data_IF_413991607114
#
_entry.id   IF_413991607114
#
_cell.length_a   1.000
_cell.length_b   1.000
_cell.length_c   1.000
_cell.angle_alpha   90.00
_cell.angle_beta   90.00
_cell.angle_gamma   90.00
#
_symmetry.space_group_name_H-M   'P 1'
#
loop_
_entity.id
_entity.type
_entity.pdbx_description
1 polymer ?
#
# COMPACT_ATOMS: atom_id res chain seq x y z
N UNK A 1 -15.53 -7.09 8.60
CA UNK A 1 -14.34 -5.99 9.46
C UNK A 1 -13.35 -5.59 8.42
N UNK A 2 -13.32 -4.32 8.67
CA UNK A 2 -12.14 -3.16 7.52
C UNK A 2 -10.62 -3.70 7.87
N UNK A 3 -9.96 -4.48 6.71
CA UNK A 3 -8.87 -4.65 6.78
C UNK A 3 -7.77 -3.92 6.97
N UNK A 4 -6.53 -3.78 7.79
CA UNK A 4 -6.10 -2.40 8.13
C UNK A 4 -4.70 -3.16 7.19
N UNK A 5 -4.13 -1.61 6.63
CA UNK A 5 -3.11 -1.80 6.59
C UNK A 5 -2.06 -0.21 6.48
N UNK A 6 -0.95 -0.70 6.54
CA UNK A 6 -0.15 0.84 6.94
C UNK A 6 0.79 0.65 6.07
N UNK A 7 1.02 2.65 5.67
CA UNK A 7 1.77 2.82 4.97
C UNK A 7 2.41 4.11 5.67
N UNK A 8 3.83 4.75 5.01
CA UNK A 8 4.21 5.91 5.55
C UNK A 8 4.15 7.14 5.07
N UNK A 9 3.96 8.48 6.13
CA UNK A 9 3.52 9.90 4.89
C UNK A 9 5.11 10.50 5.23
N UNK A 10 5.56 11.83 4.72
CA UNK A 10 6.59 12.28 5.11
C UNK A 10 5.87 13.87 5.06
N UNK A 11 6.20 14.56 6.37
CA UNK A 11 5.66 16.17 6.21
C UNK A 11 7.17 16.63 6.09
N UNK A 12 8.07 17.47 5.52
CA UNK A 12 9.42 17.61 5.51
C UNK A 12 10.00 16.88 5.85
N UNK A 13 11.04 17.12 6.74
CA UNK A 13 11.63 15.65 6.96
C UNK A 13 11.14 14.78 8.34
N UNK A 14 10.23 14.92 8.95
CA UNK A 14 9.10 14.17 9.79
C UNK A 14 8.68 13.42 9.48
N UNK A 15 8.26 11.38 9.69
CA UNK A 15 7.55 11.02 8.74
C UNK A 15 6.65 10.16 10.10
N UNK A 16 5.18 10.08 9.28
CA UNK A 16 4.56 9.46 10.31
C UNK A 16 3.66 8.21 9.51
N UNK A 17 2.85 7.38 10.43
CA UNK A 17 2.20 6.33 9.89
C UNK A 17 0.73 6.48 9.14
N UNK A 18 0.38 6.18 8.20
CA UNK A 18 -0.64 6.08 7.63
C UNK A 18 -1.36 4.50 7.74
N UNK A 19 -2.28 4.77 8.42
CA UNK A 19 -3.62 3.70 8.47
C UNK A 19 -4.50 3.95 6.84
N UNK A 20 -4.35 2.45 6.32
CA UNK A 20 -5.44 2.20 4.96
C UNK A 20 -6.39 1.25 5.58
N UNK A 21 -7.68 1.84 5.15
CA UNK A 21 -8.16 1.00 5.65
C UNK A 21 -9.35 0.72 4.43
N UNK A 22 -9.80 -0.50 3.75
CA UNK A 22 -10.87 -0.55 2.89
C UNK A 22 -12.26 -1.04 3.58
N UNK A 23 -13.05 -0.49 2.79
CA UNK A 23 -14.87 -1.34 3.41
C UNK A 23 -15.65 -1.13 2.21
N UNK A 24 -16.01 -2.33 1.60
CA UNK A 24 -17.46 -2.10 0.61
C UNK A 24 -18.79 -1.68 1.40
N UNK A 25 -19.45 -1.24 0.54
CA UNK A 25 -20.63 -0.52 0.52
C UNK A 25 -22.04 -1.59 -0.28
N UNK A 26 -22.65 -2.59 0.25
CA UNK A 26 -23.79 -3.58 -0.68
C UNK A 26 -24.64 -2.26 -1.47
N UNK A 27 -24.70 -2.55 -2.46
CA UNK A 27 -26.43 -1.99 -3.03
C UNK A 27 -25.77 -1.05 -3.74
N UNK A 28 -24.65 -0.14 -3.44
CA UNK A 28 -23.90 0.94 -4.27
C UNK A 28 -23.47 0.80 -5.28
N UNK A 29 -23.44 1.86 -6.24
CA UNK A 29 -22.68 1.38 -7.82
C UNK A 29 -21.40 1.19 -7.61
N UNK A 30 -20.83 0.26 -8.38
CA UNK A 30 -19.27 -0.26 -8.04
C UNK A 30 -18.54 1.28 -8.52
N UNK A 31 -17.42 1.49 -7.76
CA UNK A 31 -16.77 2.63 -7.69
C UNK A 31 -15.57 2.57 -6.85
N UNK A 32 -14.36 2.68 -6.85
CA UNK A 32 -13.27 2.97 -5.21
C UNK A 32 -13.47 4.60 -5.17
N UNK A 33 -14.06 4.97 -4.18
CA UNK A 33 -13.70 6.68 -3.64
C UNK A 33 -12.62 6.43 -2.33
N UNK A 34 -11.24 7.26 -2.47
CA UNK A 34 -10.33 7.55 -1.38
C UNK A 34 -10.51 8.80 -0.84
N UNK A 35 -10.80 8.63 0.56
CA UNK A 35 -11.16 9.81 1.86
C UNK A 35 -9.58 9.64 2.56
N UNK A 36 -9.46 11.11 2.94
CA UNK A 36 -8.57 11.23 4.10
C UNK A 36 -7.57 12.40 3.58
N UNK A 37 -7.68 13.64 2.81
CA UNK A 37 -7.26 14.47 2.31
C UNK A 37 -5.55 14.10 1.70
N UNK A 38 -6.23 13.49 0.66
CA UNK A 38 -4.80 12.83 -0.10
C UNK A 38 -5.25 14.31 -1.18
N UNK A 39 -3.69 13.95 -2.18
CA UNK A 39 -3.40 14.90 -3.25
C UNK A 39 -4.15 14.73 -4.18
N UNK A 40 -3.77 15.15 -5.26
CA UNK A 40 -3.79 14.70 -6.59
C UNK A 40 -3.67 13.05 -6.86
N UNK A 41 -2.49 12.87 -6.78
CA UNK A 41 -2.02 11.28 -7.17
C UNK A 41 -2.68 10.34 -6.65
N UNK A 42 -3.33 10.60 -5.29
CA UNK A 42 -3.84 9.97 -4.19
C UNK A 42 -4.86 9.64 -4.69
N UNK A 43 -5.77 10.72 -5.49
CA UNK A 43 -7.00 10.87 -6.22
C UNK A 43 -7.00 9.81 -6.89
N UNK A 44 -5.79 9.47 -7.74
CA UNK A 44 -5.67 8.85 -9.22
C UNK A 44 -5.39 7.26 -9.22
N UNK A 45 -5.29 7.00 -7.65
CA UNK A 45 -3.98 5.88 -7.33
C UNK A 45 -6.06 4.83 -7.66
N UNK A 46 -6.86 4.84 -7.35
CA UNK A 46 -8.47 4.08 -7.83
C UNK A 46 -7.97 3.48 -9.14
N UNK A 47 -7.54 4.71 -10.38
CA UNK A 47 -6.96 3.96 -11.76
C UNK A 47 -5.65 3.08 -11.87
N UNK A 48 -4.74 3.29 -11.02
CA UNK A 48 -3.84 2.72 -11.25
C UNK A 48 -4.15 1.01 -10.74
N UNK A 49 -4.53 1.09 -9.25
CA UNK A 49 -5.17 0.08 -9.08
C UNK A 49 -5.82 -0.79 -9.48
N UNK A 50 -6.95 -0.38 -10.34
CA UNK A 50 -7.57 -1.40 -10.96
C UNK A 50 -7.34 -1.96 -12.52
N UNK A 51 -6.16 -1.19 -12.81
CA UNK A 51 -5.77 -1.56 -14.13
C UNK A 51 -4.33 -2.50 -13.54
N UNK A 52 -3.65 -2.14 -12.51
CA UNK A 52 -3.19 -3.33 -11.89
C UNK A 52 -3.62 -4.79 -11.44
N UNK A 53 -4.32 -4.53 -11.05
CA UNK A 53 -5.20 -5.54 -10.36
C UNK A 53 -5.62 -6.80 -11.32
N UNK A 54 -6.37 -6.37 -12.55
CA UNK A 54 -6.62 -6.58 -14.17
C UNK A 54 -5.74 -7.41 -14.59
N UNK A 55 -4.77 -6.98 -14.15
CA UNK A 55 -3.15 -7.48 -15.14
C UNK A 55 -2.94 -8.63 -14.59
N UNK A 56 -2.97 -8.98 -13.20
CA UNK A 56 -3.04 -9.98 -12.56
C UNK A 56 -4.06 -10.21 -12.48
N UNK A 57 -5.39 -10.71 -12.78
CA UNK A 57 -6.53 -11.38 -13.29
C UNK A 57 -7.58 -11.18 -11.85
N UNK A 58 -6.91 -10.47 -10.95
CA UNK A 58 -7.92 -10.40 -10.09
C UNK A 58 -9.35 -9.72 -10.20
N UNK A 59 -10.48 -9.61 -9.70
CA UNK A 59 -11.68 -8.93 -9.64
C UNK A 59 -11.94 -8.16 -9.58
N UNK A 60 -12.48 -6.75 -9.99
CA UNK A 60 -13.06 -5.10 -9.71
C UNK A 60 -13.72 -5.60 -8.45
N UNK A 61 -13.94 -4.97 -7.43
CA UNK A 61 -15.44 -5.38 -6.50
C UNK A 61 -16.66 -4.71 -7.65
N UNK A 62 -17.45 -5.36 -6.64
CA UNK A 62 -18.87 -5.55 -7.71
C UNK A 62 -20.08 -3.96 -7.35
N UNK A 63 -19.36 -3.53 -5.92
CA UNK A 63 -20.10 -2.80 -4.87
C UNK A 63 -19.25 -1.25 -4.75
N UNK A 64 -19.56 -0.19 -4.45
CA UNK A 64 -18.64 0.61 -3.78
C UNK A 64 -17.77 0.18 -2.62
N UNK A 65 -16.20 0.32 -2.94
CA UNK A 65 -15.21 0.49 -2.20
C UNK A 65 -15.07 1.80 -1.81
N UNK A 66 -14.72 1.65 -0.35
CA UNK A 66 -14.30 3.36 0.48
C UNK A 66 -12.67 3.09 1.06
N UNK A 67 -12.12 3.35 0.52
CA UNK A 67 -10.11 3.63 1.32
C UNK A 67 -10.39 4.26 1.69
N UNK A 68 -9.86 4.64 3.05
CA UNK A 68 -9.61 5.60 4.09
C UNK A 68 -8.22 5.54 4.55
N UNK A 69 -7.50 6.86 4.49
CA UNK A 69 -6.08 7.58 5.07
C UNK A 69 -6.10 8.07 6.05
N UNK A 70 -5.83 7.36 7.23
CA UNK A 70 -5.60 8.37 8.38
C UNK A 70 -4.43 8.67 8.66
N UNK A 71 -4.26 9.47 9.51
CA UNK A 71 -4.81 10.56 10.16
C UNK A 71 -5.65 11.34 9.03
N UNK A 72 -7.20 11.57 9.63
CA UNK A 72 -7.51 12.37 8.52
C UNK A 72 -7.80 13.68 8.61
N UNK A 73 -6.94 14.40 9.55
CA UNK A 73 -6.50 15.81 9.83
C UNK A 73 -5.47 16.38 9.44
N UNK A 74 -4.60 14.99 8.62
CA UNK A 74 -3.37 15.18 7.87
C UNK A 74 -3.29 15.10 6.34
N UNK A 75 -2.86 15.68 5.30
CA UNK A 75 -2.54 15.41 3.83
C UNK A 75 -1.45 14.28 3.97
N UNK A 76 -1.73 13.46 2.61
CA UNK A 76 -1.01 12.40 2.06
C UNK A 76 -1.24 13.31 0.71
N UNK A 77 0.93 12.87 0.69
CA UNK A 77 0.70 13.19 -0.77
C UNK A 77 1.78 12.31 -1.12
N UNK A 78 1.83 12.32 -2.58
CA UNK A 78 2.81 11.09 -3.78
C UNK A 78 1.74 9.76 -4.25
N UNK A 79 2.13 9.14 -4.93
CA UNK A 79 1.47 7.51 -5.86
C UNK A 79 1.98 6.52 -4.38
N UNK A 80 2.35 6.41 -3.21
CA UNK A 80 3.47 5.23 -2.86
C UNK A 80 2.22 4.45 -1.95
N UNK A 81 1.37 5.10 -1.97
CA UNK A 81 0.26 4.48 -1.00
C UNK A 81 -0.26 3.43 -2.24
N UNK A 82 -0.18 3.29 -3.25
CA UNK A 82 -0.63 2.74 -3.84
C UNK A 82 -0.89 1.12 -3.87
N UNK A 83 0.56 0.64 -3.54
CA UNK A 83 0.50 -0.55 -2.84
C UNK A 83 -0.35 -1.38 -1.79
N UNK A 84 0.15 -0.43 -1.09
CA UNK A 84 -1.05 -0.61 -0.08
C UNK A 84 -2.68 -0.63 0.20
N UNK A 85 -2.92 0.17 -0.86
CA UNK A 85 -4.24 0.18 -0.67
C UNK A 85 -5.03 -0.87 -1.80
N UNK A 86 -3.98 -1.12 -2.60
CA UNK A 86 -4.29 -2.57 -3.81
C UNK A 86 -4.32 -3.51 -2.86
N UNK A 87 -3.50 -3.36 -1.53
CA UNK A 87 -3.36 -4.77 -0.74
C UNK A 87 -4.37 -5.03 0.38
N UNK A 88 -4.85 -3.54 0.67
CA UNK A 88 -6.44 -3.50 1.38
C UNK A 88 -7.42 -3.93 0.67
N UNK A 89 -7.60 -3.67 -0.31
CA UNK A 89 -8.33 -4.14 -1.25
C UNK A 89 -8.64 -5.23 -1.60
N UNK A 90 -7.52 -6.34 -1.89
CA UNK A 90 -7.60 -7.22 -2.12
C UNK A 90 -7.89 -8.67 -1.12
N UNK A 91 -7.38 -7.94 0.06
CA UNK A 91 -7.76 -8.17 1.47
C UNK A 91 -9.10 -8.74 1.82
N UNK A 92 -9.83 -7.45 1.48
CA UNK A 92 -11.42 -6.94 1.86
C UNK A 92 -12.06 -7.72 1.44
N UNK A 93 -12.11 -8.15 -0.34
CA UNK A 93 -12.32 -8.91 -0.97
C UNK A 93 -12.18 -9.77 -0.89
N UNK A 94 -11.73 -11.18 0.35
CA UNK A 94 -11.00 -12.37 0.40
C UNK A 94 -10.63 -12.64 -1.01
N UNK A 95 -10.00 -11.94 -1.69
CA UNK A 95 -9.38 -12.86 -3.26
C UNK A 95 -7.45 -13.08 -2.54
N UNK A 96 -7.35 -12.64 -1.58
CA UNK A 96 -5.89 -13.08 -1.25
C UNK A 96 -6.38 -13.82 0.54
N UNK A 97 -5.16 -14.28 0.74
CA UNK A 97 -4.82 -14.86 2.32
C UNK A 97 -3.91 -14.13 3.12
N UNK A 98 -4.05 -13.22 3.23
CA UNK A 98 -2.89 -11.94 3.84
C UNK A 98 -3.05 -12.50 4.96
N UNK A 99 -1.29 -12.92 5.41
CA UNK A 99 -0.96 -13.07 7.01
C UNK A 99 -0.23 -11.86 7.60
N UNK A 100 -0.39 -11.43 8.81
CA UNK A 100 0.29 -10.13 9.43
C UNK A 100 0.12 -9.35 8.33
N UNK A 101 -0.37 -8.65 7.57
CA UNK A 101 -0.39 -7.92 7.07
C UNK A 101 -0.40 -6.86 7.74
N UNK A 102 -0.54 -6.56 8.78
CA UNK A 102 -1.02 -5.31 9.53
C UNK A 102 0.58 -5.11 10.45
N UNK A 103 1.42 -6.21 9.86
CA UNK A 103 2.66 -6.09 10.97
C UNK A 103 3.63 -5.33 9.74
N UNK A 104 3.43 -5.55 8.82
CA UNK A 104 4.25 -4.58 7.50
C UNK A 104 3.74 -3.41 6.86
N UNK A 105 4.76 -2.45 6.62
CA UNK A 105 4.89 -0.77 6.11
C UNK A 105 4.78 -1.02 4.69
N UNK A 106 3.36 -0.83 3.83
CA UNK A 106 3.98 -0.87 2.29
C UNK A 106 4.56 0.56 1.76
N UNK A 107 5.59 0.44 1.12
CA UNK A 107 5.70 1.85 0.11
C UNK A 107 5.64 1.70 -1.07
N UNK A 108 5.23 1.96 -1.91
CA UNK A 108 5.69 2.06 -3.56
C UNK A 108 3.85 2.42 -4.64
N UNK A 109 4.57 3.02 -5.47
CA UNK A 109 3.71 3.43 -6.63
C UNK A 109 3.30 1.78 -7.59
N UNK A 110 1.78 2.08 -8.44
CA UNK A 110 1.74 0.42 -9.24
C UNK A 110 1.55 1.50 -10.39
N UNK A 111 2.46 0.81 -11.73
CA UNK A 111 2.25 0.88 -12.82
C UNK A 111 1.10 0.48 -13.24
N UNK A 112 0.39 0.63 -14.51
CA UNK A 112 -0.14 0.02 -14.84
C UNK A 112 -0.49 -1.61 -15.12
N UNK A 113 0.52 -2.19 -15.26
CA UNK A 113 0.85 -3.72 -15.47
C UNK A 113 1.35 -4.32 -14.04
N UNK A 114 1.26 -3.36 -13.02
CA UNK A 114 1.41 -4.28 -11.40
C UNK A 114 2.59 -4.20 -11.29
N UNK A 115 3.44 -3.23 -12.22
CA UNK A 115 4.83 -3.12 -12.00
C UNK A 115 5.02 -2.01 -9.97
N UNK A 116 5.71 -2.74 -9.13
CA UNK A 116 6.10 -1.69 -8.32
C UNK A 116 6.79 -0.85 -8.43
N UNK A 117 6.66 0.84 -8.91
CA UNK A 117 8.04 1.90 -9.62
C UNK A 117 8.43 2.39 -7.67
N UNK A 118 9.77 2.31 -8.25
CA UNK A 118 10.54 3.37 -7.15
C UNK A 118 9.83 4.66 -7.17
N UNK A 119 10.20 4.97 -5.88
CA UNK A 119 9.62 6.21 -4.84
C UNK A 119 10.83 7.13 -4.40
N UNK A 120 10.42 8.29 -3.96
CA UNK A 120 11.68 9.17 -3.52
C UNK A 120 11.22 9.08 -1.71
N UNK A 121 12.11 9.65 -1.62
CA UNK A 121 11.94 9.53 0.79
C UNK A 121 11.88 8.47 0.84
N UNK A 122 12.26 7.13 0.45
CA UNK A 122 12.07 5.65 0.82
C UNK A 122 13.25 5.80 2.17
N UNK A 123 14.39 6.52 2.23
CA UNK A 123 14.89 6.28 3.69
C UNK A 123 14.51 6.72 4.78
N UNK A 124 13.89 7.91 4.32
CA UNK A 124 13.35 8.90 5.58
C UNK A 124 12.08 8.17 5.69
N UNK A 125 11.41 7.49 5.29
CA UNK A 125 10.07 6.99 5.11
C UNK A 125 10.29 5.42 6.04
N UNK A 126 11.38 4.76 5.90
CA UNK A 126 11.84 3.79 6.71
C UNK A 126 12.67 4.19 8.10
N UNK A 127 13.09 5.05 8.19
CA UNK A 127 13.69 5.88 9.63
C UNK A 127 12.52 5.96 10.25
N UNK A 128 11.35 6.33 9.44
CA UNK A 128 10.71 6.59 10.45
C UNK A 128 9.22 5.56 10.75
N UNK A 129 9.20 5.11 9.72
CA UNK A 129 8.43 3.53 10.35
C UNK A 129 9.02 2.66 11.43
N UNK A 130 10.51 2.57 11.43
CA UNK A 130 11.39 1.78 12.56
C UNK A 130 11.20 2.44 13.98
N UNK A 131 10.76 3.90 14.01
CA UNK A 131 10.53 4.80 15.02
C UNK A 131 9.17 4.49 15.34
N UNK A 132 8.12 4.24 14.41
CA UNK A 132 7.05 4.12 15.05
C UNK A 132 7.10 2.37 14.91
N UNK A 133 7.86 2.37 15.54
CA UNK A 133 7.64 0.28 15.87
C UNK A 133 7.56 -0.96 15.10
N UNK A 134 7.71 -0.29 13.62
CA UNK A 134 7.42 -1.12 12.53
C UNK A 134 8.54 -2.15 12.40
N UNK A 135 8.72 -3.50 12.56
CA UNK A 135 9.71 -4.48 12.11
C UNK A 135 9.94 -4.95 10.84
N UNK A 136 8.49 -4.54 10.13
CA UNK A 136 8.36 -5.41 8.43
C UNK A 136 8.10 -4.17 7.56
N UNK A 137 9.16 -4.06 6.31
CA UNK A 137 8.60 -3.16 5.64
C UNK A 137 9.07 -3.63 4.21
N UNK A 138 7.71 -3.62 3.34
CA UNK A 138 8.17 -3.85 1.63
C UNK A 138 8.45 -2.31 1.15
N UNK A 139 9.58 -2.45 0.20
CA UNK A 139 9.86 -1.07 -0.70
C UNK A 139 9.74 -1.71 -2.09
N UNK A 140 9.67 -0.46 -3.10
CA UNK A 140 10.04 -1.20 -4.29
C UNK A 140 11.50 -1.73 -4.33
N UNK A 141 11.71 -2.79 -5.07
CA UNK A 141 12.92 -3.61 -5.26
C UNK A 141 14.25 -2.29 -5.78
N UNK A 142 14.26 -1.34 -6.65
CA UNK A 142 14.64 -0.73 -6.50
C UNK A 142 15.24 0.66 -5.42
N UNK A 143 14.60 0.69 -4.28
CA UNK A 143 14.59 1.33 -3.23
C UNK A 143 15.12 0.03 -1.85
N UNK A 144 15.83 -0.59 -2.48
CA UNK A 144 16.23 -1.78 -1.24
C UNK A 144 17.40 -1.16 -0.90
N UNK A 145 18.49 -0.93 -1.74
CA UNK A 145 19.91 -0.78 -1.62
C UNK A 145 20.13 0.48 -0.17
N UNK A 146 19.10 1.76 -0.51
CA UNK A 146 18.91 2.58 0.85
C UNK A 146 17.77 2.12 1.62
N UNK A 147 17.00 1.43 2.00
CA UNK A 147 16.25 1.12 2.57
C UNK A 147 16.93 0.49 3.61
N UNK A 148 17.62 -0.81 3.04
CA UNK A 148 18.66 -1.36 4.01
C UNK A 148 19.75 -1.02 4.82
N UNK A 149 19.89 0.43 4.44
CA UNK A 149 20.51 1.24 5.32
C UNK A 149 20.36 1.43 6.58
N UNK A 150 19.29 0.96 7.00
CA UNK A 150 18.29 1.27 8.36
C UNK A 150 18.24 0.24 9.13
N UNK A 151 18.76 -0.10 10.32
CA UNK A 151 18.93 -1.24 11.27
C UNK A 151 17.63 -1.48 11.57
N UNK A 152 17.71 -2.43 12.03
CA UNK A 152 16.31 -2.92 13.25
C UNK A 152 14.84 -3.24 12.13
N UNK A 153 14.81 -3.08 11.50
CA UNK A 153 13.95 -2.99 10.40
C UNK A 153 13.70 -3.83 8.95
N UNK A 154 13.41 -5.33 9.03
CA UNK A 154 13.57 -6.09 8.00
C UNK A 154 12.60 -5.27 6.71
N UNK A 155 13.42 -5.07 5.57
CA UNK A 155 12.54 -4.65 4.55
C UNK A 155 12.76 -5.47 3.33
N UNK A 156 12.07 -5.81 2.70
CA UNK A 156 11.86 -6.56 1.36
C UNK A 156 11.55 -5.84 0.36
N UNK A 157 12.52 -6.04 -0.78
CA UNK A 157 12.50 -5.34 -2.11
C UNK A 157 11.53 -5.84 -3.12
N UNK A 158 10.60 -5.58 -3.70
CA UNK A 158 9.57 -6.22 -4.43
C UNK A 158 9.56 -5.33 -6.08
N UNK A 159 9.49 -6.24 -6.99
CA UNK A 159 9.34 -6.18 -8.37
C UNK A 159 7.35 -5.55 -8.64
N UNK A 160 6.48 -6.58 -8.23
CA UNK A 160 5.11 -6.28 -8.63
C UNK A 160 4.11 -6.95 -7.68
N UNK A 161 2.82 -6.25 -7.99
CA UNK A 161 1.98 -6.77 -7.03
C UNK A 161 1.88 -8.05 -6.65
N UNK A 162 2.32 -9.03 -7.67
CA UNK A 162 1.81 -10.65 -7.46
C UNK A 162 2.76 -11.02 -6.35
N UNK A 163 4.16 -10.74 -6.68
CA UNK A 163 5.48 -10.45 -5.45
C UNK A 163 5.13 -10.47 -3.91
N UNK A 164 4.10 -8.89 -3.54
CA UNK A 164 3.79 -8.60 -2.06
C UNK A 164 2.50 -9.68 -2.02
N UNK A 165 1.58 -10.29 -2.83
CA UNK A 165 0.60 -11.02 -2.38
C UNK A 165 1.79 -12.40 -2.38
N UNK A 166 2.50 -12.96 -3.35
CA UNK A 166 3.17 -13.78 -2.40
C UNK A 166 3.85 -13.66 -0.94
N UNK A 167 4.73 -12.74 -0.95
CA UNK A 167 5.25 -12.93 -0.11
C UNK A 167 3.93 -12.39 1.15
N UNK A 168 2.78 -12.26 1.78
CA UNK A 168 1.87 -11.92 2.47
C UNK A 168 0.82 -13.46 2.57
N UNK A 169 0.97 -14.63 1.64
CA UNK A 169 0.40 -15.18 1.45
C UNK A 169 1.36 -16.26 1.86
N UNK A 170 2.48 -16.09 2.73
CA UNK A 170 3.63 -17.33 2.88
C UNK A 170 3.78 -18.40 1.74
N UNK A 171 4.00 -17.65 0.05
CA UNK A 171 4.50 -18.22 -0.53
C UNK A 171 5.67 -17.47 -1.32
N UNK A 172 6.69 -18.76 -2.07
CA UNK A 172 8.02 -18.54 -2.06
C UNK A 172 7.88 -17.16 -3.50
N UNK A 173 8.80 -15.96 -2.99
CA UNK A 173 9.16 -14.93 -4.38
C UNK A 173 10.61 -15.16 -4.60
N UNK A 174 10.41 -15.35 -6.09
CA UNK A 174 11.56 -15.22 -6.95
C UNK A 174 11.63 -14.30 -7.58
#
# INVERSE_FOLDING_TARGET
MATMVRSMALEGIEGFAVEIEAATIRGQQQMISIIGLGDQAVKEAGERMQAAMTCYGYDLPKDKTLISLAPGNRRKRGSHYDLGMALALLSETEQIAARNIDQYVFIGELSLDGRIRPCTGVLSMITAARQCGFKLAVVPAENLSEARKISGIRTYGLHTLEEAVKLLEGREVI
#
